data_IF_378687426691
#
_entry.id   IF_378687426691
#
_cell.length_a   1.000
_cell.length_b   1.000
_cell.length_c   1.000
_cell.angle_alpha   90.00
_cell.angle_beta   90.00
_cell.angle_gamma   90.00
#
_symmetry.space_group_name_H-M   'P 1'
#
loop_
_entity.id
_entity.type
_entity.pdbx_description
1 polymer ?
#
# COMPACT_ATOMS: atom_id res chain seq x y z
N UNK A 1 -12.89 29.59 -4.21
CA UNK A 1 -12.33 28.42 -4.22
C UNK A 1 -12.73 27.17 -3.26
N UNK A 2 -13.60 26.34 -4.13
CA UNK A 2 -14.15 24.93 -3.12
C UNK A 2 -13.44 24.23 -2.56
N UNK A 3 -13.10 24.44 -1.25
CA UNK A 3 -12.47 23.02 -0.46
C UNK A 3 -13.16 21.65 -0.75
N UNK A 4 -12.29 21.23 -1.72
CA UNK A 4 -12.99 19.75 -2.11
C UNK A 4 -12.55 19.21 -0.81
N UNK A 5 -13.78 18.43 -0.06
CA UNK A 5 -13.84 17.91 1.09
C UNK A 5 -13.90 16.34 0.79
N UNK A 6 -12.68 15.38 1.25
CA UNK A 6 -12.74 14.13 1.02
C UNK A 6 -12.85 13.51 2.16
N UNK A 7 -13.50 12.39 1.84
CA UNK A 7 -13.82 11.18 3.02
C UNK A 7 -12.67 9.76 2.63
N UNK A 8 -12.08 9.41 4.18
CA UNK A 8 -11.27 8.13 3.60
C UNK A 8 -11.91 7.31 4.32
N UNK A 9 -12.26 6.09 4.14
CA UNK A 9 -13.30 5.05 4.58
C UNK A 9 -13.09 4.07 4.49
N UNK A 10 -13.38 3.18 4.61
CA UNK A 10 -13.35 1.57 4.75
C UNK A 10 -14.04 1.14 2.92
N UNK A 11 -13.42 0.70 1.82
CA UNK A 11 -14.07 0.30 0.99
C UNK A 11 -15.55 -0.67 0.70
N UNK A 12 -16.55 -0.15 0.34
CA UNK A 12 -17.79 -1.23 0.48
C UNK A 12 -17.84 -2.25 -1.40
N UNK A 13 -18.46 -2.91 -1.03
CA UNK A 13 -18.90 -4.08 -2.59
C UNK A 13 -18.83 -2.90 -3.50
N UNK A 14 -19.64 -1.75 -3.30
CA UNK A 14 -20.49 -0.40 -3.98
C UNK A 14 -18.83 -0.06 -4.64
N UNK A 15 -17.70 0.04 -4.30
CA UNK A 15 -16.39 1.23 -4.52
C UNK A 15 -15.74 0.02 -5.63
N UNK A 16 -15.72 -0.95 -5.61
CA UNK A 16 -14.82 -2.29 -6.09
C UNK A 16 -14.68 -1.91 -7.21
N UNK A 17 -15.35 -1.35 -8.17
CA UNK A 17 -14.85 -0.73 -9.63
C UNK A 17 -13.99 0.35 -10.03
N UNK A 18 -14.65 1.37 -9.26
CA UNK A 18 -14.72 2.94 -8.92
C UNK A 18 -12.78 2.49 -8.53
N UNK A 19 -12.24 1.73 -7.29
CA UNK A 19 -10.95 1.11 -6.79
C UNK A 19 -10.08 0.85 -7.88
N UNK A 20 -10.61 -0.31 -8.51
CA UNK A 20 -10.24 -0.91 -9.47
C UNK A 20 -9.25 -0.17 -10.62
N UNK A 21 -10.18 0.76 -11.02
CA UNK A 21 -10.38 1.84 -12.07
C UNK A 21 -9.41 3.04 -11.51
N UNK A 22 -8.96 3.04 -10.20
CA UNK A 22 -7.78 3.88 -9.85
C UNK A 22 -6.03 3.13 -10.12
N UNK A 23 -6.54 1.98 -9.64
CA UNK A 23 -5.48 0.98 -9.68
C UNK A 23 -4.84 0.91 -10.88
N UNK A 24 -5.92 0.04 -12.04
CA UNK A 24 -5.48 -0.06 -13.30
C UNK A 24 -4.61 1.59 -14.28
N UNK A 25 -5.50 2.70 -13.96
CA UNK A 25 -5.31 4.12 -14.02
C UNK A 25 -3.34 4.53 -13.94
N UNK A 26 -3.34 3.83 -12.71
CA UNK A 26 -1.69 4.09 -12.10
C UNK A 26 -0.76 3.37 -12.33
N UNK A 27 -1.28 1.92 -12.94
CA UNK A 27 -0.56 1.10 -13.42
C UNK A 27 -0.31 1.21 -14.69
N UNK A 28 -0.86 1.57 -15.56
CA UNK A 28 -0.86 1.81 -16.86
C UNK A 28 -0.71 3.42 -17.42
N UNK A 29 -0.64 4.25 -16.40
CA UNK A 29 -0.22 5.62 -16.69
C UNK A 29 0.82 6.12 -15.96
N UNK A 30 0.98 5.91 -14.73
CA UNK A 30 2.62 6.39 -13.83
C UNK A 30 3.20 5.61 -13.83
N UNK A 31 3.34 3.53 -14.24
CA UNK A 31 4.31 2.74 -13.44
C UNK A 31 4.58 2.40 -15.21
N UNK A 32 3.82 2.65 -16.30
CA UNK A 32 3.88 2.53 -17.83
C UNK A 32 3.91 0.92 -17.63
N UNK A 33 3.45 -0.39 -17.18
CA UNK A 33 3.85 -1.36 -16.82
C UNK A 33 2.66 -2.07 -17.87
N UNK A 34 1.07 -1.25 -17.33
CA UNK A 34 0.44 -2.08 -17.64
C UNK A 34 -0.47 -3.19 -16.92
N UNK A 35 -1.25 -3.82 -16.94
CA UNK A 35 -1.49 -5.45 -15.96
C UNK A 35 -1.20 -6.50 -16.35
N UNK A 36 -0.33 -6.82 -15.26
CA UNK A 36 0.51 -7.79 -15.14
C UNK A 36 0.35 -9.03 -14.50
N UNK A 37 -0.40 -10.08 -14.80
CA UNK A 37 -1.18 -10.76 -14.00
C UNK A 37 -0.37 -11.78 -12.87
N UNK A 38 1.12 -11.67 -12.69
CA UNK A 38 2.21 -12.30 -11.45
C UNK A 38 1.75 -11.11 -10.88
N UNK A 39 1.67 -9.68 -10.89
CA UNK A 39 1.66 -8.88 -9.92
C UNK A 39 0.42 -7.88 -9.40
N UNK A 40 -0.67 -8.06 -9.89
CA UNK A 40 -1.74 -7.44 -9.89
C UNK A 40 -3.10 -8.39 -9.76
N UNK A 41 -2.96 -9.72 -9.79
CA UNK A 41 -3.98 -10.52 -9.50
C UNK A 41 -5.33 -10.02 -8.17
N UNK A 42 -4.83 -9.44 -7.19
CA UNK A 42 -5.10 -8.46 -6.27
C UNK A 42 -6.19 -7.60 -7.13
N UNK A 43 -6.07 -6.64 -7.66
CA UNK A 43 -6.52 -6.09 -8.08
C UNK A 43 -8.15 -6.14 -9.38
N UNK A 44 -8.22 -7.52 -9.85
CA UNK A 44 -9.06 -8.22 -10.58
C UNK A 44 -9.90 -8.90 -9.23
N UNK A 45 -9.79 -9.32 -8.32
CA UNK A 45 -10.71 -9.94 -7.13
C UNK A 45 -9.99 -9.36 -6.01
N UNK A 46 -10.97 -7.94 -6.02
CA UNK A 46 -10.15 -6.86 -4.67
C UNK A 46 -10.81 -7.20 -3.83
N UNK A 47 -12.60 -7.77 -3.94
CA UNK A 47 -13.31 -8.97 -2.75
C UNK A 47 -12.75 -9.76 -2.30
N UNK A 48 -11.82 -10.48 -3.14
CA UNK A 48 -11.62 -11.76 -2.10
C UNK A 48 -10.25 -11.46 -1.41
N UNK A 49 -9.41 -10.48 -2.32
CA UNK A 49 -8.09 -10.11 -1.91
C UNK A 49 -8.40 -9.24 -0.39
N UNK A 50 -9.21 -8.28 -0.37
CA UNK A 50 -9.27 -7.45 0.97
C UNK A 50 -10.72 -7.32 1.56
N UNK A 51 -11.84 -7.66 1.29
CA UNK A 51 -13.01 -7.31 1.80
C UNK A 51 -13.49 -9.04 2.43
N UNK A 52 -12.86 -10.03 2.48
CA UNK A 52 -13.42 -11.06 2.97
C UNK A 52 -12.56 -11.64 3.71
N UNK A 53 -11.73 -10.94 4.49
CA UNK A 53 -10.78 -11.26 5.74
C UNK A 53 -10.97 -10.14 6.85
N UNK A 54 -11.24 -10.82 7.59
CA UNK A 54 -11.28 -9.29 9.01
C UNK A 54 -9.72 -8.82 8.95
N UNK A 55 -8.99 -9.56 8.86
CA UNK A 55 -7.49 -9.26 8.89
C UNK A 55 -6.84 -8.18 7.58
N UNK A 56 -7.90 -8.31 6.12
CA UNK A 56 -7.54 -7.33 5.43
C UNK A 56 -8.32 -6.16 5.29
N UNK A 57 -7.63 -5.44 4.28
CA UNK A 57 -9.07 -3.97 3.94
C UNK A 57 -8.34 -3.48 3.31
N UNK A 58 -9.29 -2.89 2.24
CA UNK A 58 -9.04 -1.62 1.28
C UNK A 58 -9.78 -0.21 2.22
N UNK A 59 -9.09 1.02 1.81
CA UNK A 59 -9.31 1.95 2.06
C UNK A 59 -9.84 2.77 1.14
N UNK A 60 -10.29 3.88 0.47
CA UNK A 60 -10.68 4.66 -0.56
C UNK A 60 -11.15 5.88 0.08
N UNK A 61 -10.42 6.65 -0.78
CA UNK A 61 -10.82 8.57 -0.51
C UNK A 61 -11.58 8.48 -1.75
N UNK A 62 -12.78 9.09 -0.91
CA UNK A 62 -13.81 9.53 -1.71
C UNK A 62 -13.87 11.60 -1.86
N UNK A 63 -14.38 11.80 -3.35
CA UNK A 63 -13.96 13.09 -3.33
C UNK A 63 -15.47 14.04 -2.59
N UNK A 64 -15.76 15.11 -3.27
CA UNK A 64 -17.15 15.80 -2.62
C UNK A 64 -18.16 15.40 -3.80
N UNK A 65 -18.23 14.76 -5.22
CA UNK A 65 -18.60 14.33 -5.96
C UNK A 65 -19.11 13.06 -5.68
N UNK A 66 -18.93 12.39 -4.69
CA UNK A 66 -18.70 10.89 -4.65
C UNK A 66 -17.62 10.03 -5.53
N UNK A 67 -16.99 10.46 -5.97
CA UNK A 67 -16.01 9.52 -6.88
C UNK A 67 -14.74 9.05 -5.71
N UNK A 68 -14.46 8.14 -6.20
CA UNK A 68 -13.04 7.22 -5.68
C UNK A 68 -12.06 7.74 -6.44
N UNK A 69 -11.20 8.10 -5.47
CA UNK A 69 -9.95 9.32 -6.11
C UNK A 69 -8.51 8.50 -5.70
N UNK A 70 -8.93 7.51 -4.73
CA UNK A 70 -7.35 7.37 -3.90
C UNK A 70 -7.71 5.84 -3.34
N UNK A 71 -6.94 5.26 -3.33
CA UNK A 71 -6.77 3.86 -2.64
C UNK A 71 -5.69 3.44 -1.76
N UNK A 72 -5.93 2.82 -0.79
CA UNK A 72 -4.87 2.16 0.04
C UNK A 72 -5.11 0.50 0.28
N UNK A 73 -4.42 -0.64 0.25
CA UNK A 73 -4.86 -1.63 0.85
C UNK A 73 -3.81 -2.49 1.57
N UNK A 74 -4.24 -2.98 2.85
CA UNK A 74 -3.23 -3.33 3.19
C UNK A 74 -3.49 -5.15 3.68
N UNK A 75 -2.73 -6.25 3.54
CA UNK A 75 -2.99 -7.55 3.74
C UNK A 75 -1.81 -7.95 4.93
N UNK A 76 -2.24 -9.22 5.02
CA UNK A 76 -1.59 -9.96 5.98
C UNK A 76 -0.33 -11.18 5.46
N UNK A 77 -0.28 -10.79 4.13
CA UNK A 77 0.80 -11.48 3.31
C UNK A 77 2.48 -11.04 3.45
N UNK A 78 3.71 -11.52 3.95
CA UNK A 78 4.93 -10.50 4.04
C UNK A 78 5.19 -11.13 2.28
N UNK A 79 6.64 -10.13 2.17
CA UNK A 79 7.29 -10.34 0.50
C UNK A 79 7.61 -11.83 0.43
N UNK A 80 7.19 -12.56 -0.60
CA UNK A 80 7.65 -14.05 -0.97
C UNK A 80 9.07 -13.86 -1.41
N UNK A 81 9.22 -15.00 -1.01
CA UNK A 81 11.18 -14.95 -1.88
C UNK A 81 10.43 -16.37 -3.09
N UNK A 82 11.08 -16.60 -4.24
CA UNK A 82 11.47 -15.20 -4.78
C UNK A 82 9.98 -14.57 -5.04
N UNK A 83 10.14 -13.46 -5.59
CA UNK A 83 11.12 -12.64 -6.15
C UNK A 83 11.89 -11.89 -5.09
N UNK A 84 11.64 -11.34 -3.98
CA UNK A 84 12.16 -10.63 -3.27
C UNK A 84 13.44 -11.59 -2.25
N UNK A 85 14.15 -10.72 -2.03
CA UNK A 85 15.24 -11.54 -1.18
C UNK A 85 15.22 -12.27 0.38
N UNK A 86 15.75 -13.10 0.25
CA UNK A 86 15.60 -14.46 0.94
C UNK A 86 14.97 -13.67 2.59
N UNK A 87 16.17 -12.77 3.40
CA UNK A 87 15.97 -12.65 4.46
C UNK A 87 15.15 -11.64 4.65
N UNK A 88 14.35 -11.24 3.66
CA UNK A 88 13.41 -10.18 4.10
C UNK A 88 11.78 -11.49 4.14
N UNK A 89 11.91 -12.14 3.41
CA UNK A 89 11.22 -12.80 3.36
C UNK A 89 10.82 -13.49 5.16
N UNK A 90 12.20 -14.04 5.34
CA UNK A 90 12.20 -14.32 6.69
C UNK A 90 11.74 -13.72 8.08
N UNK A 91 12.27 -12.26 7.84
CA UNK A 91 12.44 -11.03 8.47
C UNK A 91 10.45 -10.62 8.89
N UNK A 92 10.10 -10.65 7.82
CA UNK A 92 8.47 -10.64 7.53
C UNK A 92 7.47 -11.48 7.40
N UNK A 93 7.64 -12.35 8.03
CA UNK A 93 6.89 -13.83 7.67
C UNK A 93 5.18 -13.53 7.61
N UNK A 94 4.43 -13.96 7.04
CA UNK A 94 3.27 -14.10 6.65
C UNK A 94 2.08 -14.47 7.53
N UNK A 95 1.18 -13.67 8.07
CA UNK A 95 0.10 -13.95 8.92
C UNK A 95 0.66 -13.18 10.24
N UNK A 96 1.92 -12.54 10.52
CA UNK A 96 1.99 -11.66 11.20
C UNK A 96 2.50 -10.51 10.39
N UNK A 97 2.63 -9.98 9.48
CA UNK A 97 3.11 -8.75 9.07
C UNK A 97 2.26 -8.24 8.36
N UNK A 98 1.88 -7.09 8.29
CA UNK A 98 0.61 -6.10 7.76
C UNK A 98 1.55 -5.44 6.61
N UNK A 99 0.89 -5.96 5.35
CA UNK A 99 1.74 -5.53 3.54
C UNK A 99 0.92 -4.44 3.52
N UNK A 100 1.26 -3.37 3.39
CA UNK A 100 0.73 -1.81 2.71
C UNK A 100 0.68 -2.49 0.72
N UNK A 101 -0.59 -2.13 0.36
CA UNK A 101 -0.32 -2.09 -1.30
C UNK A 101 -1.28 -1.28 -1.64
N UNK A 102 -1.17 -0.82 -2.73
CA UNK A 102 -1.98 -0.45 -3.99
C UNK A 102 -2.28 1.41 -3.11
N UNK A 103 -1.40 1.96 -2.61
CA UNK A 103 -1.54 3.09 -1.98
C UNK A 103 -1.41 4.03 -3.33
N UNK A 104 -2.39 4.60 -3.97
CA UNK A 104 -2.72 5.38 -4.91
C UNK A 104 -3.68 6.59 -4.79
N UNK A 105 -3.17 7.94 -5.35
CA UNK A 105 -4.30 8.84 -6.08
C UNK A 105 -4.22 8.89 -7.91
N UNK A 106 -5.08 9.65 -7.56
CA UNK A 106 -5.18 10.36 -8.98
C UNK A 106 -4.66 11.73 -9.37
N UNK A 107 -4.18 11.62 -10.52
CA UNK A 107 -2.90 12.84 -10.58
C UNK A 107 -3.59 14.34 -10.25
N UNK A 108 -4.62 14.24 -10.30
CA UNK A 108 -5.82 15.26 -10.33
C UNK A 108 -5.96 15.69 -8.72
N UNK A 109 -6.02 15.03 -7.61
CA UNK A 109 -6.00 15.09 -6.59
C UNK A 109 -4.89 15.23 -5.85
N UNK A 110 -3.68 14.45 -6.38
CA UNK A 110 -2.34 14.74 -5.28
C UNK A 110 -1.88 16.33 -4.98
N UNK A 111 -1.19 16.15 -3.68
CA UNK A 111 -0.82 17.03 -3.09
C UNK A 111 -1.72 17.76 -2.17
N UNK A 112 -2.80 16.83 -1.45
CA UNK A 112 -3.70 17.14 -0.57
C UNK A 112 -3.61 16.45 0.54
N UNK A 113 -2.31 15.76 0.80
CA UNK A 113 -2.50 15.39 2.05
C UNK A 113 -3.27 13.87 1.79
N UNK A 114 -3.87 13.28 0.66
CA UNK A 114 -5.05 11.98 0.80
C UNK A 114 -3.90 10.85 1.23
N UNK A 115 -2.47 10.67 0.31
CA UNK A 115 -1.66 9.24 0.64
C UNK A 115 -1.61 9.57 2.16
N UNK A 116 -1.49 10.56 2.67
CA UNK A 116 -1.10 10.26 4.07
C UNK A 116 -1.98 9.79 4.73
N UNK A 117 -3.34 10.13 4.73
CA UNK A 117 -4.66 9.83 5.44
C UNK A 117 -4.83 8.47 4.79
N UNK A 118 -4.63 7.84 4.06
CA UNK A 118 -5.19 6.31 3.44
C UNK A 118 -4.09 5.55 4.50
N UNK A 119 -3.02 5.90 4.42
CA UNK A 119 -2.04 5.64 5.10
C UNK A 119 -2.08 5.22 6.72
N UNK A 120 -2.71 6.61 6.91
CA UNK A 120 -2.98 6.24 8.73
C UNK A 120 -4.20 5.38 8.67
N UNK A 121 -5.24 5.36 8.09
CA UNK A 121 -6.29 4.61 8.50
C UNK A 121 -5.40 3.36 8.20
N UNK A 122 -5.07 2.85 7.80
CA UNK A 122 -4.10 1.53 7.45
C UNK A 122 -3.42 1.32 8.49
N UNK A 123 -2.42 2.14 9.21
CA UNK A 123 -1.53 1.68 10.00
C UNK A 123 -2.75 1.71 11.36
N UNK A 124 -3.79 2.56 11.31
CA UNK A 124 -4.91 2.08 12.47
C UNK A 124 -5.55 0.70 12.52
N UNK A 125 -5.80 0.25 11.22
CA UNK A 125 -6.46 -1.17 10.99
C UNK A 125 -5.40 -2.22 11.14
N UNK A 126 -4.01 -1.96 11.02
CA UNK A 126 -2.83 -2.99 11.68
C UNK A 126 -2.88 -3.07 13.27
N UNK A 127 -3.09 -1.74 13.87
CA UNK A 127 -2.81 -1.69 15.20
C UNK A 127 -4.20 -1.95 15.97
N UNK A 128 -5.51 -2.39 15.43
CA UNK A 128 -6.77 -2.60 15.85
C UNK A 128 -6.70 -4.16 15.99
N UNK A 129 -5.84 -4.60 14.66
CA UNK A 129 -5.79 -6.23 14.40
C UNK A 129 -5.39 -6.45 15.63
N UNK A 130 -3.95 -6.23 16.44
CA UNK A 130 -3.61 -6.90 17.61
C UNK A 130 -2.52 -7.92 17.04
N UNK A 131 -2.52 -8.60 15.95
CA UNK A 131 -1.74 -9.70 15.62
C UNK A 131 -0.70 -9.66 14.87
N UNK A 132 -0.56 -8.05 14.28
CA UNK A 132 0.64 -7.76 13.39
C UNK A 132 1.81 -7.67 14.26
N UNK A 133 3.00 -7.73 13.93
CA UNK A 133 4.66 -7.56 14.55
C UNK A 133 5.14 -6.83 14.03
N UNK A 134 4.95 -6.07 12.43
CA UNK A 134 5.50 -5.46 11.57
C UNK A 134 4.06 -4.78 10.49
N UNK A 135 4.21 -3.94 9.97
CA UNK A 135 3.85 -3.33 8.88
C UNK A 135 5.17 -3.11 7.88
N UNK A 136 5.27 -3.85 6.79
CA UNK A 136 6.18 -3.68 5.64
C UNK A 136 5.75 -3.16 3.79
N UNK A 137 6.26 -2.69 3.62
CA UNK A 137 5.73 -2.51 2.33
C UNK A 137 7.35 -2.23 0.74
N UNK A 138 6.86 -2.44 -0.13
CA UNK A 138 8.33 -2.23 -1.22
C UNK A 138 7.22 -1.24 -2.14
N UNK A 139 8.31 -0.44 -2.81
CA UNK A 139 8.06 0.59 -3.78
C UNK A 139 9.10 0.60 -5.05
N UNK A 140 8.99 0.49 -6.22
CA UNK A 140 9.65 0.84 -7.29
C UNK A 140 10.01 2.40 -7.16
N UNK A 141 11.49 2.57 -7.32
CA UNK A 141 11.80 3.80 -6.55
C UNK A 141 11.72 4.87 -8.28
N UNK A 142 12.09 4.16 -9.60
CA UNK A 142 11.14 4.65 -10.88
C UNK A 142 9.74 5.73 -11.13
N UNK A 143 9.34 5.19 -9.83
CA UNK A 143 8.00 5.72 -9.91
C UNK A 143 7.91 7.04 -9.18
N UNK A 144 7.49 8.45 -9.92
CA UNK A 144 8.11 9.27 -9.36
C UNK A 144 7.20 9.65 -8.35
N UNK A 145 7.77 10.16 -7.17
CA UNK A 145 7.56 10.63 -5.93
C UNK A 145 7.45 9.68 -4.99
N UNK A 146 6.88 8.11 -4.89
CA UNK A 146 6.70 7.15 -4.60
C UNK A 146 8.25 7.14 -3.60
N UNK A 147 9.18 7.07 -3.38
CA UNK A 147 10.55 6.93 -2.57
C UNK A 147 10.15 7.86 -1.97
N UNK A 148 10.29 9.53 -2.18
CA UNK A 148 10.32 10.07 -1.24
C UNK A 148 9.59 10.36 -0.27
N UNK A 149 8.18 10.25 -0.38
CA UNK A 149 6.89 9.88 0.01
C UNK A 149 7.03 8.77 1.17
N UNK A 150 7.42 7.44 0.85
CA UNK A 150 7.91 6.77 1.83
C UNK A 150 8.87 6.62 3.26
N UNK A 151 10.40 7.09 2.40
CA UNK A 151 11.12 7.66 3.17
C UNK A 151 10.80 8.86 4.09
N UNK A 152 9.53 9.34 4.24
CA UNK A 152 8.96 10.37 4.45
C UNK A 152 8.36 9.58 6.00
N UNK A 153 8.06 8.52 5.96
CA UNK A 153 7.02 7.69 6.68
C UNK A 153 7.66 6.37 7.25
N UNK A 154 8.31 6.26 6.92
CA UNK A 154 9.20 4.85 6.95
C UNK A 154 10.54 4.62 6.90
N UNK A 155 11.14 3.69 7.55
CA UNK A 155 12.36 3.27 7.27
C UNK A 155 12.71 2.03 6.33
N UNK A 156 13.97 2.42 5.22
CA UNK A 156 14.41 1.36 4.44
C UNK A 156 15.19 0.35 5.08
N UNK A 157 14.80 -0.54 5.33
CA UNK A 157 15.10 -1.97 5.37
C UNK A 157 15.97 -2.95 4.74
N UNK A 158 16.03 -2.49 2.88
CA UNK A 158 16.84 -3.16 2.14
C UNK A 158 17.01 -1.87 0.86
N UNK A 159 17.61 -1.87 0.16
CA UNK A 159 17.41 -1.29 -1.01
C UNK A 159 18.22 -1.98 -2.14
N UNK A 160 17.26 -2.84 -2.86
CA UNK A 160 18.21 -3.63 -4.12
C UNK A 160 18.94 -3.40 -4.89
N UNK A 161 19.08 -2.01 -5.47
CA UNK A 161 19.71 -0.93 -6.33
C UNK A 161 21.48 -1.36 -5.56
N UNK A 162 21.35 -1.54 -4.22
CA UNK A 162 22.92 -1.83 -3.65
C UNK A 162 23.28 -2.90 -3.50
N UNK A 163 22.49 -4.21 -4.16
CA UNK A 163 22.83 -5.37 -4.24
C UNK A 163 23.77 -5.82 -5.91
N UNK A 164 25.03 -6.78 -5.50
CA UNK A 164 25.36 -6.88 -6.63
C UNK A 164 24.46 -7.16 -7.89
N UNK A 165 24.50 -6.96 -8.91
CA UNK A 165 23.23 -6.76 -10.05
C UNK A 165 22.17 -5.97 -9.96
N UNK A 166 22.03 -5.18 -8.76
CA UNK A 166 20.96 -4.44 -8.82
C UNK A 166 19.52 -5.03 -8.62
N UNK A 167 19.25 -6.51 -8.25
CA UNK A 167 18.19 -6.85 -8.01
C UNK A 167 17.07 -6.56 -8.90
N UNK A 168 15.99 -6.35 -8.56
CA UNK A 168 14.28 -6.10 -8.87
C UNK A 168 14.44 -4.42 -8.84
N UNK A 169 15.93 -3.94 -8.48
CA UNK A 169 15.80 -2.36 -8.35
C UNK A 169 14.44 -1.70 -7.12
N UNK A 170 14.02 -2.49 -6.07
CA UNK A 170 12.96 -1.88 -5.83
C UNK A 170 13.32 -1.61 -3.81
N UNK A 171 13.12 -0.67 -3.59
CA UNK A 171 13.24 -0.18 -1.76
C UNK A 171 12.30 -0.77 -1.18
N UNK A 172 12.53 -1.16 -0.27
CA UNK A 172 11.89 -1.89 0.89
C UNK A 172 12.01 -1.01 2.30
N UNK A 173 10.65 -1.17 2.65
CA UNK A 173 10.60 -0.66 4.05
C UNK A 173 9.81 -0.83 5.14
N UNK A 174 9.83 -0.60 6.57
CA UNK A 174 8.89 -0.96 7.44
C UNK A 174 8.39 0.46 7.93
N UNK A 175 7.12 0.29 8.20
CA UNK A 175 6.91 1.38 8.74
C UNK A 175 6.57 1.26 10.54
N UNK A 176 6.89 2.38 11.33
CA UNK A 176 7.07 1.95 12.66
C UNK A 176 5.49 2.61 13.30
N UNK A 177 5.11 1.01 13.62
CA UNK A 177 3.37 0.86 14.53
C UNK A 177 3.78 1.79 15.78
N UNK A 178 2.40 2.95 15.74
CA UNK A 178 2.56 3.50 17.12
C UNK A 178 1.98 2.74 18.16
N UNK A 179 2.65 2.22 18.88
CA UNK A 179 2.24 1.66 20.45
C UNK A 179 3.06 0.81 20.82
N UNK A 180 4.67 0.42 20.64
CA UNK A 180 5.67 -0.42 20.93
C UNK A 180 6.42 0.67 21.31
N UNK A 181 6.18 1.03 22.57
CA UNK A 181 7.07 1.57 24.13
C UNK A 181 7.78 0.55 24.31
N UNK A 182 8.93 0.23 24.41
CA UNK A 182 9.99 -1.05 24.15
C UNK A 182 9.54 -1.24 25.86
N UNK A 183 8.81 -2.42 25.94
CA UNK A 183 9.12 -3.06 27.91
C UNK A 183 11.02 -3.23 27.64
N UNK A 184 11.43 -2.39 28.73
CA UNK A 184 13.02 -2.48 29.36
C UNK A 184 12.85 -3.83 29.93
#
# INVERSE_FOLDING_TARGET
>A
MRTTDYTIRPATPADLDAARAVMLDTVYRDFGTGYVPQWHRDVIDLEGAYLRSERHTLIVAVDGDGEVVGTGALDSRGPAHPPNPVHLAERYPSGVTAQLRRVYVRPEHRRRGLARRLVDELLAFAAADGGYRAVYLHTDPAVTGAEPFWRSLAKVVHDEREDAGGGQGIVHFEVPMAGRRGVR
#
